data_IF_810420470790
#
_entry.id   IF_810420470790
#
_cell.length_a   1.000
_cell.length_b   1.000
_cell.length_c   1.000
_cell.angle_alpha   90.00
_cell.angle_beta   90.00
_cell.angle_gamma   90.00
#
_symmetry.space_group_name_H-M   'P 1'
#
loop_
_entity.id
_entity.type
_entity.pdbx_description
1 polymer ?
#
# COMPACT_ATOMS: atom_id res chain seq x y z
N UNK A 1 -35.74 -21.28 -24.08
CA UNK A 1 -35.77 -20.15 -23.67
C UNK A 1 -34.05 -20.15 -23.29
N UNK A 2 -33.24 -19.36 -24.45
CA UNK A 2 -31.75 -19.30 -24.27
C UNK A 2 -31.82 -18.50 -22.87
N UNK A 3 -30.56 -18.48 -22.19
CA UNK A 3 -30.90 -17.85 -20.92
C UNK A 3 -30.04 -16.31 -21.40
N UNK A 4 -30.13 -15.26 -21.23
CA UNK A 4 -29.92 -14.01 -21.67
C UNK A 4 -28.60 -13.70 -20.55
N UNK A 5 -27.77 -14.33 -21.70
CA UNK A 5 -26.15 -13.79 -20.73
C UNK A 5 -25.99 -11.97 -20.59
N UNK A 6 -26.16 -11.63 -19.10
CA UNK A 6 -26.49 -10.39 -18.58
C UNK A 6 -25.36 -9.69 -18.98
N UNK A 7 -25.04 -8.79 -20.28
CA UNK A 7 -23.78 -8.25 -20.80
C UNK A 7 -23.41 -7.25 -19.76
N UNK A 8 -22.30 -7.59 -19.31
CA UNK A 8 -21.77 -7.12 -17.63
C UNK A 8 -21.68 -5.45 -18.43
N UNK A 9 -21.42 -4.49 -17.57
CA UNK A 9 -21.08 -2.79 -17.79
C UNK A 9 -19.83 -2.95 -18.34
N UNK A 10 -18.90 -2.08 -18.70
CA UNK A 10 -17.76 -1.77 -19.13
C UNK A 10 -16.72 -1.77 -17.50
N UNK A 11 -17.10 -0.93 -16.61
CA UNK A 11 -16.87 -0.64 -15.07
C UNK A 11 -16.65 -2.49 -14.27
N UNK A 12 -17.91 -3.47 -14.15
CA UNK A 12 -18.07 -4.42 -14.02
C UNK A 12 -16.96 -5.62 -14.88
N UNK A 13 -16.47 -5.05 -16.10
CA UNK A 13 -15.67 -6.08 -16.90
C UNK A 13 -14.23 -5.59 -16.81
N UNK A 14 -14.33 -4.21 -16.43
CA UNK A 14 -12.84 -3.67 -15.70
C UNK A 14 -12.45 -4.54 -14.48
N UNK A 15 -13.65 -4.35 -13.73
CA UNK A 15 -13.05 -5.00 -12.03
C UNK A 15 -12.84 -6.62 -12.41
N UNK A 16 -13.78 -7.22 -12.95
CA UNK A 16 -13.37 -8.97 -13.46
C UNK A 16 -11.81 -8.83 -14.44
N UNK A 17 -11.36 -8.16 -14.94
CA UNK A 17 -10.12 -8.42 -15.56
C UNK A 17 -8.72 -8.01 -14.69
N UNK A 18 -8.81 -7.15 -13.57
CA UNK A 18 -8.80 -6.79 -12.75
C UNK A 18 -8.28 -7.54 -11.38
N UNK A 19 -9.38 -8.48 -11.14
CA UNK A 19 -9.62 -9.26 -10.40
C UNK A 19 -8.81 -10.67 -11.02
N UNK A 20 -8.84 -11.43 -11.90
CA UNK A 20 -8.53 -12.23 -12.38
C UNK A 20 -6.93 -11.96 -12.85
N UNK A 21 -6.48 -10.92 -13.15
CA UNK A 21 -5.06 -10.66 -13.72
C UNK A 21 -4.82 -10.75 -11.76
N UNK A 22 -4.96 -10.39 -11.02
CA UNK A 22 -4.79 -10.22 -9.30
C UNK A 22 -4.20 -11.58 -8.92
N UNK A 23 -5.27 -12.52 -9.54
CA UNK A 23 -5.00 -13.81 -9.19
C UNK A 23 -4.10 -14.70 -9.88
N UNK A 24 -3.78 -14.42 -11.46
CA UNK A 24 -2.57 -14.63 -11.87
C UNK A 24 -1.13 -14.47 -11.69
N UNK A 25 -1.45 -12.89 -10.62
CA UNK A 25 0.22 -12.66 -10.43
C UNK A 25 0.11 -13.50 -9.30
N UNK A 26 -0.21 -13.96 -8.62
CA UNK A 26 -0.20 -14.54 -7.20
C UNK A 26 0.09 -16.03 -7.61
N UNK A 27 -0.24 -16.30 -8.98
CA UNK A 27 -0.21 -17.96 -9.33
C UNK A 27 1.47 -17.81 -9.91
N UNK A 28 1.47 -16.95 -10.98
CA UNK A 28 2.61 -17.07 -12.14
C UNK A 28 3.58 -15.56 -11.87
N UNK A 29 3.14 -14.63 -11.25
CA UNK A 29 4.47 -13.65 -10.78
C UNK A 29 4.35 -12.85 -11.50
N UNK A 30 5.23 -12.49 -12.46
CA UNK A 30 5.92 -11.51 -13.76
C UNK A 30 5.02 -12.62 -14.76
N UNK A 31 5.23 -13.45 -14.93
CA UNK A 31 4.81 -14.68 -16.19
C UNK A 31 3.08 -14.29 -17.06
N UNK A 32 3.20 -13.77 -15.56
CA UNK A 32 1.02 -13.56 -15.93
C UNK A 32 0.83 -12.76 -17.27
N UNK A 33 0.13 -13.13 -18.41
CA UNK A 33 -0.21 -12.39 -19.63
C UNK A 33 -1.49 -12.31 -19.73
N UNK A 34 -1.81 -11.07 -20.97
CA UNK A 34 -3.14 -10.77 -21.45
C UNK A 34 -3.67 -12.35 -21.64
N UNK A 35 -3.39 -12.97 -22.45
CA UNK A 35 -3.41 -14.06 -22.69
C UNK A 35 -4.15 -14.86 -21.73
N UNK A 36 -3.63 -15.46 -20.47
CA UNK A 36 -4.12 -16.11 -19.31
C UNK A 36 -5.41 -15.33 -18.83
N UNK A 37 -5.25 -13.76 -19.26
CA UNK A 37 -6.30 -12.99 -18.30
C UNK A 37 -7.58 -13.42 -19.21
N UNK A 38 -7.60 -13.32 -20.44
CA UNK A 38 -8.46 -13.79 -21.45
C UNK A 38 -9.10 -15.13 -21.90
N UNK A 39 -8.09 -15.76 -21.52
CA UNK A 39 -8.52 -17.16 -21.12
C UNK A 39 -9.40 -17.71 -19.97
N UNK A 40 -8.79 -17.31 -19.19
CA UNK A 40 -9.50 -17.12 -17.67
C UNK A 40 -10.89 -16.32 -17.66
N UNK A 41 -11.36 -15.44 -18.63
CA UNK A 41 -12.56 -14.74 -18.23
C UNK A 41 -12.97 -15.54 -19.41
N UNK A 42 -12.51 -16.26 -20.68
CA UNK A 42 -13.45 -17.12 -21.69
C UNK A 42 -13.92 -15.61 -23.02
N UNK A 43 -12.88 -14.57 -23.07
CA UNK A 43 -12.90 -13.63 -23.78
C UNK A 43 -11.60 -13.77 -24.57
N UNK A 44 -11.63 -12.75 -26.00
CA UNK A 44 -10.51 -12.42 -26.64
C UNK A 44 -9.33 -11.42 -25.97
N UNK A 45 -8.50 -11.94 -26.32
CA UNK A 45 -6.87 -11.15 -25.53
C UNK A 45 -7.67 -9.56 -26.48
N UNK A 46 -7.63 -9.16 -27.75
CA UNK A 46 -8.26 -8.55 -28.31
C UNK A 46 -9.28 -7.45 -27.39
N UNK A 47 -10.23 -8.02 -26.60
CA UNK A 47 -11.31 -7.50 -26.14
C UNK A 47 -10.46 -6.72 -24.15
N UNK A 48 -9.65 -7.38 -23.90
CA UNK A 48 -8.93 -7.23 -22.61
C UNK A 48 -8.16 -5.99 -22.65
N UNK A 49 -7.23 -5.88 -24.71
CA UNK A 49 -6.26 -4.85 -24.77
C UNK A 49 -7.20 -3.87 -25.26
N UNK A 50 -8.21 -3.68 -25.43
CA UNK A 50 -9.26 -2.41 -25.32
C UNK A 50 -9.16 -2.13 -23.77
N UNK A 51 -9.37 -2.57 -22.73
CA UNK A 51 -9.52 -2.09 -21.31
C UNK A 51 -7.66 -1.62 -20.99
N UNK A 52 -7.18 -2.33 -21.31
CA UNK A 52 -5.68 -2.49 -20.87
C UNK A 52 -4.57 -2.20 -22.15
N UNK A 53 -3.89 -1.33 -22.33
CA UNK A 53 -3.32 -1.60 -23.58
C UNK A 53 -1.89 -2.07 -23.95
N UNK A 54 -1.71 -2.70 -23.09
CA UNK A 54 -0.72 -3.23 -22.46
C UNK A 54 -0.70 -4.16 -20.97
N UNK A 55 0.25 -5.25 -21.39
CA UNK A 55 0.73 -6.25 -20.63
C UNK A 55 1.09 -5.21 -18.86
N UNK A 56 2.05 -3.90 -19.17
CA UNK A 56 2.52 -3.34 -18.15
C UNK A 56 0.81 -2.33 -17.43
N UNK A 57 0.43 -1.84 -18.40
CA UNK A 57 -0.88 -0.89 -18.14
C UNK A 57 -2.01 -1.90 -17.41
N UNK A 58 -2.01 -2.98 -17.54
CA UNK A 58 -2.69 -4.31 -16.53
C UNK A 58 -2.31 -4.22 -15.17
N UNK A 59 -0.78 -4.94 -15.42
CA UNK A 59 0.20 -4.61 -14.01
C UNK A 59 -0.09 -3.47 -13.19
N UNK A 60 -0.38 -2.00 -13.72
CA UNK A 60 0.11 -1.10 -12.85
C UNK A 60 -1.27 -1.04 -12.24
N UNK A 61 -2.54 -1.22 -13.09
CA UNK A 61 -4.11 -1.14 -12.51
C UNK A 61 -4.01 -2.06 -11.27
N UNK A 62 -3.46 -3.46 -11.89
CA UNK A 62 -3.58 -4.43 -10.48
C UNK A 62 -2.78 -3.82 -9.02
N UNK A 63 -1.23 -3.19 -9.66
CA UNK A 63 -1.03 -2.41 -8.34
C UNK A 63 -1.49 -1.56 -7.68
N UNK A 64 -2.41 -0.76 -8.72
CA UNK A 64 -2.79 0.74 -7.92
C UNK A 64 -4.22 0.22 -6.98
N UNK A 65 -4.68 -1.08 -7.65
CA UNK A 65 -5.72 -1.51 -7.04
C UNK A 65 -5.99 -2.09 -5.59
N UNK A 66 -4.53 -3.00 -5.40
CA UNK A 66 -4.53 -3.41 -4.39
C UNK A 66 -3.95 -2.62 -3.17
N UNK A 67 -2.97 -1.63 -3.60
CA UNK A 67 -2.12 -0.23 -2.81
C UNK A 67 -3.59 0.33 -2.68
N UNK A 68 -4.64 0.76 -3.26
CA UNK A 68 -5.90 1.46 -2.92
C UNK A 68 -6.37 0.98 -1.75
N UNK A 69 -6.52 -0.33 -2.20
CA UNK A 69 -7.20 -1.30 -0.77
C UNK A 69 -6.64 -1.40 0.61
N UNK A 70 -5.01 -1.09 0.57
CA UNK A 70 -4.68 -1.20 1.39
C UNK A 70 -4.65 0.69 2.20
N UNK A 71 -4.90 1.57 1.18
CA UNK A 71 -4.81 3.25 1.55
C UNK A 71 -6.47 3.22 2.19
N UNK A 72 -7.60 2.57 1.97
CA UNK A 72 -8.91 2.92 2.09
C UNK A 72 -8.87 2.25 3.78
N UNK A 73 -8.43 1.18 3.90
CA UNK A 73 -8.20 0.41 4.83
C UNK A 73 -7.22 1.34 5.89
N UNK A 74 -6.01 1.58 6.03
CA UNK A 74 -5.29 3.18 6.40
C UNK A 74 -6.42 4.29 6.85
N UNK A 75 -7.03 4.92 5.91
CA UNK A 75 -8.07 6.17 6.18
C UNK A 75 -9.31 5.43 6.85
N UNK A 76 -9.73 4.19 6.95
CA UNK A 76 -11.03 3.95 8.24
C UNK A 76 -10.15 3.64 9.16
N UNK A 77 -8.82 3.60 9.54
CA UNK A 77 -8.40 3.55 10.41
C UNK A 77 -8.22 4.55 11.34
N UNK A 78 -7.93 5.37 10.63
CA UNK A 78 -7.59 6.52 10.53
C UNK A 78 -8.67 7.90 11.46
N UNK A 79 -9.87 7.24 10.42
CA UNK A 79 -11.18 7.90 10.94
C UNK A 79 -11.96 7.10 11.92
N UNK A 80 -11.79 6.19 12.56
CA UNK A 80 -11.93 5.61 13.79
C UNK A 80 -11.97 6.24 15.45
N UNK A 81 -12.75 5.54 16.43
CA UNK A 81 -12.64 5.76 17.41
C UNK A 81 -11.52 5.55 18.09
N UNK A 82 -11.13 6.30 19.45
CA UNK A 82 -9.80 6.11 20.09
C UNK A 82 -8.85 7.81 19.82
N UNK A 83 -7.79 7.88 20.65
CA UNK A 83 -6.80 8.60 20.63
C UNK A 83 -6.15 9.05 19.19
N UNK A 84 -5.26 10.13 19.12
CA UNK A 84 -4.48 9.92 17.61
C UNK A 84 -3.53 9.15 17.81
N UNK A 85 -3.12 9.01 19.14
CA UNK A 85 -2.03 7.84 19.32
C UNK A 85 -2.18 6.51 18.65
N UNK A 86 -3.60 6.06 19.18
CA UNK A 86 -3.95 4.76 18.63
C UNK A 86 -4.13 4.68 17.57
N UNK A 87 -4.60 4.98 16.77
CA UNK A 87 -5.16 5.26 15.83
C UNK A 87 -3.95 5.17 14.72
N UNK A 88 -3.07 6.05 15.01
CA UNK A 88 -1.68 6.16 14.51
C UNK A 88 -1.30 4.85 14.24
N UNK A 89 -0.97 4.09 15.65
CA UNK A 89 -0.45 2.95 15.96
C UNK A 89 -0.93 1.74 14.54
N UNK A 90 -2.40 2.15 15.00
CA UNK A 90 -3.15 0.43 14.28
C UNK A 90 -2.98 0.80 12.76
N UNK A 91 -2.99 2.11 12.13
CA UNK A 91 -2.28 1.88 10.91
C UNK A 91 -1.36 2.12 10.52
N UNK A 92 -0.13 1.86 11.31
CA UNK A 92 1.03 1.72 10.91
C UNK A 92 1.22 -0.20 11.10
N UNK A 93 0.87 -0.70 12.04
CA UNK A 93 0.41 -1.98 12.43
C UNK A 93 -0.16 -2.68 10.94
N UNK A 94 -1.17 -2.22 10.73
CA UNK A 94 -2.42 -2.89 9.62
C UNK A 94 -1.18 -2.45 8.35
N UNK A 95 -0.54 -1.28 7.75
CA UNK A 95 0.62 -1.41 6.94
C UNK A 95 1.09 -2.72 6.86
N UNK A 96 2.15 -2.85 7.99
CA UNK A 96 2.69 -3.91 8.19
C UNK A 96 2.45 -5.04 7.88
N UNK A 97 1.06 -5.59 8.37
CA UNK A 97 1.15 -7.09 7.97
C UNK A 97 0.35 -7.07 6.94
N UNK A 98 -0.54 -6.00 6.24
CA UNK A 98 -0.52 -5.73 4.41
C UNK A 98 0.52 -6.01 3.43
N UNK A 99 1.71 -5.71 3.78
CA UNK A 99 3.13 -5.31 3.17
C UNK A 99 3.82 -6.85 3.19
N UNK A 100 3.66 -7.29 5.04
CA UNK A 100 3.80 -8.62 5.08
C UNK A 100 3.45 -10.00 4.48
N UNK A 101 2.16 -9.66 4.62
CA UNK A 101 1.37 -11.06 4.23
C UNK A 101 0.85 -11.21 2.88
N UNK A 102 0.20 -10.10 2.31
CA UNK A 102 0.21 -9.79 0.77
C UNK A 102 0.87 -9.85 -0.50
N UNK A 103 2.22 -8.86 -0.05
CA UNK A 103 3.23 -8.36 -0.77
C UNK A 103 4.66 -9.40 -0.72
N UNK A 104 5.31 -9.62 0.59
CA UNK A 104 6.46 -10.50 0.71
C UNK A 104 6.51 -11.98 0.64
N UNK A 105 5.46 -12.34 1.71
CA UNK A 105 5.08 -13.53 2.26
C UNK A 105 4.35 -14.54 0.50
N UNK A 106 4.18 -13.97 -0.01
CA UNK A 106 3.90 -14.53 -1.59
C UNK A 106 4.92 -13.86 -2.85
N UNK A 107 6.12 -15.07 -2.68
CA UNK A 107 7.18 -14.89 -3.54
C UNK A 107 6.60 -14.28 -4.90
N UNK A 108 5.44 -14.66 -5.62
CA UNK A 108 5.54 -14.41 -6.81
C UNK A 108 4.62 -12.88 -7.22
N UNK A 109 4.46 -12.17 -6.06
CA UNK A 109 3.68 -11.02 -5.92
C UNK A 109 5.03 -10.10 -5.61
N UNK A 110 5.67 -10.49 -4.64
CA UNK A 110 7.34 -10.08 -4.15
C UNK A 110 7.95 -9.60 -5.72
N UNK A 111 8.20 -10.72 -6.45
CA UNK A 111 8.87 -10.57 -7.62
C UNK A 111 8.20 -9.46 -8.59
N UNK A 112 6.88 -8.83 -8.05
CA UNK A 112 6.04 -8.20 -9.26
C UNK A 112 6.19 -6.52 -8.31
N UNK A 113 6.26 -6.47 -7.44
CA UNK A 113 6.67 -5.81 -6.02
C UNK A 113 8.04 -4.96 -6.18
N UNK A 114 9.36 -5.92 -6.92
CA UNK A 114 9.94 -5.68 -6.78
C UNK A 114 10.68 -4.74 -8.62
N UNK A 115 9.95 -5.48 -9.05
CA UNK A 115 9.43 -4.91 -10.45
C UNK A 115 9.03 -3.69 -10.55
N UNK A 116 7.52 -3.22 -9.70
CA UNK A 116 7.03 -2.02 -9.62
C UNK A 116 7.98 -1.04 -8.69
N UNK A 117 8.35 -1.30 -8.19
CA UNK A 117 9.64 -0.48 -7.24
C UNK A 117 10.71 0.21 -8.11
N UNK A 118 11.16 -1.02 -8.42
CA UNK A 118 12.91 -0.39 -9.04
C UNK A 118 12.44 0.24 -10.62
N UNK A 119 11.20 0.20 -11.58
CA UNK A 119 10.80 0.82 -12.40
C UNK A 119 10.14 2.31 -12.26
N UNK A 120 9.73 2.63 -10.91
CA UNK A 120 9.28 3.90 -10.12
C UNK A 120 7.75 3.70 -10.70
N UNK A 121 6.95 2.96 -10.40
CA UNK A 121 5.13 2.75 -11.25
C UNK A 121 5.12 3.91 -10.48
N UNK A 122 4.03 4.65 -11.15
CA UNK A 122 2.77 5.69 -10.48
C UNK A 122 2.09 5.24 -9.31
N UNK A 123 1.61 3.95 -9.31
CA UNK A 123 1.00 3.47 -8.28
C UNK A 123 1.77 3.52 -6.92
N UNK A 124 2.71 3.31 -6.94
CA UNK A 124 4.22 2.72 -5.90
C UNK A 124 4.36 4.63 -5.47
N UNK A 125 4.52 5.29 -6.17
CA UNK A 125 4.50 6.59 -5.76
C UNK A 125 3.14 8.05 -5.21
N UNK A 126 1.87 7.02 -5.62
CA UNK A 126 0.59 7.58 -5.19
C UNK A 126 0.17 6.79 -4.16
N UNK A 127 1.20 5.61 -3.66
CA UNK A 127 0.91 5.08 -2.10
C UNK A 127 1.57 5.61 -1.79
N UNK A 128 2.58 5.70 -1.68
CA UNK A 128 3.61 6.71 -0.55
C UNK A 128 3.27 7.98 0.17
N UNK A 129 2.55 8.79 -1.19
CA UNK A 129 2.35 9.95 -0.71
C UNK A 129 0.41 9.87 0.00
N UNK A 130 -0.03 8.96 -0.81
CA UNK A 130 -1.55 9.11 0.18
C UNK A 130 -0.70 8.24 2.02
N UNK A 131 -0.47 7.16 2.15
CA UNK A 131 0.72 7.07 3.11
C UNK A 131 1.08 8.26 4.06
N UNK A 132 2.11 9.48 3.74
CA UNK A 132 2.57 10.00 4.49
C UNK A 132 1.29 11.25 4.75
N UNK A 133 -0.12 11.89 3.82
CA UNK A 133 -1.32 12.34 3.82
C UNK A 133 -1.64 11.55 5.02
N UNK A 134 -2.33 10.07 5.24
CA UNK A 134 -2.36 9.76 6.60
C UNK A 134 -1.98 9.69 8.00
N UNK A 135 -0.89 9.65 7.64
CA UNK A 135 0.13 10.08 8.47
C UNK A 135 0.13 11.57 9.66
N UNK A 136 0.16 12.34 8.39
CA UNK A 136 0.34 13.81 8.32
C UNK A 136 -1.04 14.23 9.24
N UNK A 137 -2.11 13.79 8.42
CA UNK A 137 -3.41 14.39 9.65
C UNK A 137 -3.71 13.43 10.76
N UNK A 138 -3.32 12.33 11.16
CA UNK A 138 -3.08 11.95 12.11
C UNK A 138 -2.05 13.05 13.52
N UNK A 139 -1.04 13.05 12.66
CA UNK A 139 0.07 13.61 13.74
C UNK A 139 -0.62 15.19 13.74
N UNK A 140 -1.48 16.00 12.62
CA UNK A 140 -1.94 17.22 13.11
C UNK A 140 -3.37 17.17 14.06
N UNK A 141 -3.51 16.15 14.24
CA UNK A 141 -5.06 15.55 14.80
C UNK A 141 -4.24 15.49 16.56
N UNK A 142 -3.16 15.05 16.24
CA UNK A 142 -2.56 14.39 17.72
C UNK A 142 -1.69 15.40 18.39
N UNK A 143 -1.40 16.79 17.76
CA UNK A 143 -1.39 18.24 18.27
C UNK A 143 -1.98 19.22 18.37
N UNK A 144 -3.19 19.48 17.81
CA UNK A 144 -4.39 20.07 18.39
C UNK A 144 -5.20 19.34 20.14
N UNK A 145 -4.82 18.10 19.91
CA UNK A 145 -5.05 17.05 20.92
C UNK A 145 -4.26 17.31 22.57
N UNK A 146 -3.16 17.41 22.06
CA UNK A 146 -2.12 17.71 22.60
C UNK A 146 -1.29 16.45 23.21
N UNK A 147 -1.83 15.23 22.13
CA UNK A 147 -0.80 14.45 22.67
C UNK A 147 0.10 13.74 21.52
N UNK A 148 0.60 15.09 20.65
CA UNK A 148 2.04 15.11 20.53
C UNK A 148 2.85 16.80 20.26
N UNK A 149 3.73 16.76 20.18
CA UNK A 149 4.76 17.75 19.98
C UNK A 149 4.53 18.83 18.75
N UNK A 150 5.07 20.04 19.37
CA UNK A 150 4.72 21.28 17.96
C UNK A 150 5.92 20.46 16.87
N UNK A 151 5.02 21.00 15.55
CA UNK A 151 6.28 20.51 14.40
C UNK A 151 5.22 20.97 13.21
N UNK A 152 5.73 20.84 11.86
CA UNK A 152 5.22 20.59 10.87
C UNK A 152 4.43 19.11 10.76
N UNK A 153 3.26 18.80 10.42
CA UNK A 153 2.64 17.68 10.10
C UNK A 153 3.10 16.77 9.35
N UNK A 154 3.62 17.40 7.88
CA UNK A 154 3.85 16.73 7.00
C UNK A 154 5.34 16.18 7.02
N UNK A 155 5.98 17.11 7.71
CA UNK A 155 7.57 16.93 7.86
C UNK A 155 7.73 15.78 8.80
N UNK A 156 6.92 15.96 9.90
CA UNK A 156 7.04 15.04 11.09
C UNK A 156 6.54 13.93 10.34
N UNK A 157 5.36 13.33 9.72
CA UNK A 157 5.17 12.06 8.65
C UNK A 157 5.82 11.64 8.16
N UNK A 158 6.94 12.45 7.04
CA UNK A 158 8.28 11.89 6.50
C UNK A 158 8.96 11.17 7.78
N UNK A 159 9.38 12.06 8.47
CA UNK A 159 10.43 11.33 9.26
C UNK A 159 10.08 10.01 9.70
N UNK A 160 8.69 10.28 10.22
CA UNK A 160 8.59 9.06 10.90
C UNK A 160 8.50 7.81 9.63
N UNK A 161 7.85 8.16 8.59
CA UNK A 161 7.79 7.08 8.00
C UNK A 161 9.58 6.37 7.51
N UNK A 162 9.92 7.81 7.29
CA UNK A 162 11.12 7.17 6.76
C UNK A 162 11.74 6.43 7.76
N UNK A 163 11.85 6.80 9.73
CA UNK A 163 12.57 5.77 10.64
C UNK A 163 11.99 4.67 10.68
N UNK A 164 10.51 4.33 10.27
CA UNK A 164 9.79 3.35 10.51
C UNK A 164 9.70 2.04 9.08
N UNK A 165 10.61 2.89 8.10
CA UNK A 165 10.97 1.87 6.87
C UNK A 165 11.28 0.50 6.99
N UNK A 166 11.66 -0.36 8.36
CA UNK A 166 12.06 -1.77 8.83
C UNK A 166 10.91 -1.64 8.54
N UNK A 167 9.55 -1.75 8.94
CA UNK A 167 8.05 -2.28 9.14
C UNK A 167 7.12 -1.75 7.53
N UNK A 168 7.29 -1.27 7.00
CA UNK A 168 6.36 -0.67 6.02
C UNK A 168 7.41 -1.00 4.53
N UNK A 169 8.23 -0.83 4.45
CA UNK A 169 9.10 -1.19 3.34
C UNK A 169 9.31 -2.55 2.35
N UNK A 170 8.69 -3.02 1.64
CA UNK A 170 8.55 -4.57 1.49
C UNK A 170 10.04 -4.92 1.42
N UNK A 171 11.43 -4.52 0.95
CA UNK A 171 12.48 -5.04 0.46
C UNK A 171 13.07 -5.32 2.21
N UNK A 172 13.07 -4.43 3.09
CA UNK A 172 13.26 -4.11 4.18
C UNK A 172 12.61 -5.69 5.37
N UNK A 173 11.16 -5.47 5.09
CA UNK A 173 10.38 -6.63 5.63
C UNK A 173 11.48 -7.99 5.02
N UNK A 174 11.26 -8.04 3.67
CA UNK A 174 12.05 -9.43 3.39
C UNK A 174 13.00 -9.61 3.78
N UNK A 175 14.39 -8.42 3.97
CA UNK A 175 15.40 -8.45 4.14
C UNK A 175 15.65 -9.14 5.58
N UNK A 176 14.43 -8.96 7.03
CA UNK A 176 14.50 -8.67 8.08
C UNK A 176 14.39 -10.16 8.40
N UNK A 177 13.06 -10.62 7.66
CA UNK A 177 12.62 -12.16 8.34
C UNK A 177 12.11 -12.18 9.40
N UNK A 178 12.04 -13.32 10.02
CA UNK A 178 12.11 -13.56 11.51
C UNK A 178 12.93 -13.89 12.20
N UNK A 179 14.36 -12.90 12.36
CA UNK A 179 15.04 -13.28 13.09
C UNK A 179 15.22 -12.87 14.46
N UNK A 180 16.06 -13.30 15.44
CA UNK A 180 15.96 -12.71 17.20
C UNK A 180 16.18 -11.30 17.09
N UNK A 181 17.05 -10.53 16.20
CA UNK A 181 16.87 -9.17 16.28
C UNK A 181 15.94 -8.65 15.72
N UNK A 182 15.23 -9.01 14.90
CA UNK A 182 13.75 -8.38 14.41
C UNK A 182 12.56 -7.70 15.16
N UNK A 183 12.54 -6.69 15.59
CA UNK A 183 11.62 -6.36 16.92
C UNK A 183 10.18 -6.47 16.13
N UNK A 184 9.31 -6.69 16.65
CA UNK A 184 8.21 -6.45 16.74
C UNK A 184 7.26 -5.23 16.09
N UNK A 185 6.41 -5.32 15.14
CA UNK A 185 5.78 -3.99 14.77
C UNK A 185 5.70 -3.06 15.56
N UNK A 186 4.76 -3.21 16.44
CA UNK A 186 4.35 -2.66 17.85
C UNK A 186 5.31 -2.03 18.29
N UNK A 187 6.57 -2.67 18.94
CA UNK A 187 7.97 -1.49 19.13
C UNK A 187 8.39 -0.62 18.59
N UNK A 188 8.18 -0.65 17.30
CA UNK A 188 8.61 0.35 16.53
C UNK A 188 7.94 1.56 16.18
N UNK A 189 6.76 1.07 16.22
CA UNK A 189 5.95 1.88 16.48
C UNK A 189 5.53 2.75 17.85
N UNK A 190 5.83 1.62 18.67
CA UNK A 190 5.95 2.64 20.03
C UNK A 190 7.48 3.57 20.12
N UNK A 191 8.29 2.95 19.49
CA UNK A 191 9.24 4.42 19.30
C UNK A 191 8.85 5.61 18.68
N UNK A 192 8.24 5.34 17.33
CA UNK A 192 8.12 6.41 16.75
C UNK A 192 6.28 7.46 17.58
N UNK A 193 6.16 6.58 18.03
CA UNK A 193 4.84 7.97 19.60
C UNK A 193 5.92 8.27 20.18
N UNK A 194 6.84 8.07 21.33
CA UNK A 194 7.97 8.69 21.98
C UNK A 194 8.42 9.93 21.38
N UNK A 195 8.83 9.62 20.07
CA UNK A 195 9.46 10.60 19.22
C UNK A 195 8.23 11.99 18.27
N UNK A 196 7.26 11.38 18.72
CA UNK A 196 6.09 12.37 18.30
C UNK A 196 5.78 12.95 19.26
N UNK A 197 5.57 12.41 20.70
CA UNK A 197 5.24 13.09 22.16
C UNK A 197 6.47 14.25 22.25
N UNK A 198 7.61 13.74 22.36
CA UNK A 198 9.01 14.66 22.30
C UNK A 198 9.49 15.26 21.25
N UNK A 199 9.15 15.62 20.26
CA UNK A 199 9.88 16.23 19.06
C UNK A 199 10.98 17.38 19.75
N UNK A 200 12.16 16.32 19.46
CA UNK A 200 13.31 17.53 19.99
C UNK A 200 13.69 18.86 19.54
N UNK A 201 14.32 20.34 19.12
CA UNK A 201 14.68 21.20 18.57
C UNK A 201 14.94 20.45 17.40
N UNK A 202 14.34 20.71 16.13
CA UNK A 202 14.53 20.25 15.18
C UNK A 202 15.01 21.46 14.50
N UNK A 203 15.84 21.19 13.31
CA UNK A 203 16.24 22.40 12.50
C UNK A 203 15.52 22.80 11.94
N UNK A 204 14.97 24.07 11.54
CA UNK A 204 13.43 24.45 10.40
C UNK A 204 13.98 24.27 9.19
N UNK A 205 13.40 23.55 8.50
CA UNK A 205 13.02 23.01 7.48
C UNK A 205 13.36 24.05 6.01
N UNK A 206 14.76 24.52 6.11
CA UNK A 206 15.44 25.66 4.96
C UNK A 206 15.19 24.94 3.56
N UNK A 207 13.99 25.00 3.27
CA UNK A 207 13.90 24.18 1.80
C UNK A 207 14.63 25.13 1.17
N UNK A 208 15.43 24.21 0.06
CA UNK A 208 16.13 24.73 -0.99
C UNK A 208 15.49 24.24 -2.56
#
# INVERSE_FOLDING_TARGET
>A
MIPVVERRSPEETRACILQVAWELIRQLGARATIADVAERLGMSSANVYRFYPSKQALSEAVASSQLGAIIAEGRRLAAGPGSASERFGAVLVMMYHCMRDQMVNQSRVHEVVEIAMSERWPAIEAFKLDCCAIVADLVAEGQRRGEFGPGDPQYLAAQTLSACACIHHPQLIAQHGDTPTTLPPEAVVEFALRALTHPGPFPPNTGA
#
